data_IF_054936275343
#
_entry.id   IF_054936275343
#
_cell.length_a   1.000
_cell.length_b   1.000
_cell.length_c   1.000
_cell.angle_alpha   90.00
_cell.angle_beta   90.00
_cell.angle_gamma   90.00
#
_symmetry.space_group_name_H-M   'P 1'
#
loop_
_entity.id
_entity.type
_entity.pdbx_description
1 polymer ?
#
# COMPACT_ATOMS: atom_id res chain seq x y z
N UNK A 1 -3.04 -6.37 -4.46
CA UNK A 1 -2.85 -6.27 -3.10
C UNK A 1 -3.89 -5.77 -1.95
N UNK A 2 -4.42 -7.25 -1.09
CA UNK A 2 -5.55 -7.53 -0.81
C UNK A 2 -4.79 -8.04 0.80
N UNK A 3 -4.72 -7.14 1.77
CA UNK A 3 -4.03 -7.79 3.01
C UNK A 3 -4.80 -7.93 3.56
N UNK A 4 -4.17 -9.78 4.20
CA UNK A 4 -4.98 -10.58 5.03
C UNK A 4 -4.68 -10.46 6.78
N UNK A 5 -5.81 -9.92 7.57
CA UNK A 5 -4.76 -9.89 8.81
C UNK A 5 -6.05 -10.14 10.24
N UNK A 6 -6.04 -10.41 11.28
CA UNK A 6 -6.97 -10.77 12.32
C UNK A 6 -7.55 -9.71 12.25
N UNK A 7 -9.07 -10.11 12.65
CA UNK A 7 -9.99 -9.18 12.87
C UNK A 7 -9.54 -7.95 13.63
N UNK A 8 -9.39 -8.13 15.02
CA UNK A 8 -8.86 -7.81 16.30
C UNK A 8 -7.76 -6.23 15.36
N UNK A 9 -6.82 -6.92 14.47
CA UNK A 9 -5.94 -6.07 13.91
C UNK A 9 -6.65 -4.93 13.14
N UNK A 10 -7.42 -5.31 12.21
CA UNK A 10 -8.16 -5.06 11.33
C UNK A 10 -8.98 -3.87 11.42
N UNK A 11 -9.95 -3.82 12.89
CA UNK A 11 -10.48 -2.84 13.23
C UNK A 11 -9.72 -1.74 13.81
N UNK A 12 -8.44 -2.12 14.01
CA UNK A 12 -7.51 -1.16 14.42
C UNK A 12 -7.14 0.13 13.36
N UNK A 13 -7.45 -0.41 12.12
CA UNK A 13 -6.74 0.26 10.96
C UNK A 13 -7.32 1.52 10.72
N UNK A 14 -6.36 2.46 10.80
CA UNK A 14 -6.74 3.84 10.38
C UNK A 14 -6.72 4.30 8.86
N UNK A 15 -5.46 3.64 8.00
CA UNK A 15 -5.54 3.88 7.19
C UNK A 15 -4.23 3.23 6.09
N UNK A 16 -4.27 3.00 4.53
CA UNK A 16 -3.17 1.67 4.51
C UNK A 16 -2.46 3.07 3.56
N UNK A 17 -1.26 3.19 3.19
CA UNK A 17 -0.07 3.66 2.64
C UNK A 17 0.57 2.53 1.65
N UNK A 18 0.28 3.61 0.58
CA UNK A 18 1.33 2.01 -0.59
C UNK A 18 2.51 3.33 -0.81
N UNK A 19 3.53 2.58 -1.15
CA UNK A 19 4.94 3.67 -1.21
C UNK A 19 5.75 2.33 -2.03
N UNK A 20 5.80 3.11 -3.70
CA UNK A 20 7.02 2.48 -4.20
C UNK A 20 7.86 3.43 -4.64
N UNK A 21 9.20 3.29 -5.04
CA UNK A 21 10.97 3.92 -5.59
C UNK A 21 10.71 5.14 -4.72
N UNK A 22 10.52 5.36 -3.54
CA UNK A 22 10.47 6.45 -2.53
C UNK A 22 8.78 7.59 -2.94
N UNK A 23 8.22 7.10 -3.74
CA UNK A 23 6.65 8.29 -4.01
C UNK A 23 5.66 7.42 -2.79
N UNK A 24 5.18 8.16 -2.44
CA UNK A 24 3.65 7.54 -2.06
C UNK A 24 2.37 7.50 -3.48
N UNK A 25 1.99 6.80 -3.43
CA UNK A 25 1.62 5.99 -4.98
C UNK A 25 -0.45 6.14 -4.62
N UNK A 26 -0.89 6.08 -3.17
CA UNK A 26 -2.09 5.77 -3.08
C UNK A 26 -2.03 5.68 -1.03
N UNK A 27 -2.93 6.10 -0.85
CA UNK A 27 -3.43 6.36 0.59
C UNK A 27 -5.14 5.78 0.53
N UNK A 28 -5.46 5.08 1.35
CA UNK A 28 -6.61 4.24 1.96
C UNK A 28 -7.16 4.58 3.08
N UNK A 29 -7.98 5.18 2.76
CA UNK A 29 -8.58 5.91 4.45
C UNK A 29 -9.25 5.20 5.24
N UNK A 30 -9.70 5.23 6.64
CA UNK A 30 -10.51 3.89 7.08
C UNK A 30 -12.17 4.17 6.78
N UNK A 31 -12.71 5.45 5.93
CA UNK A 31 -14.02 5.74 5.53
C UNK A 31 -14.20 4.90 4.10
N UNK A 32 -12.64 4.21 3.32
CA UNK A 32 -12.87 4.06 2.38
C UNK A 32 -12.66 2.38 2.21
N UNK A 33 -11.69 1.98 3.79
CA UNK A 33 -11.79 0.68 3.64
C UNK A 33 -13.03 -0.55 4.37
N UNK A 34 -13.01 -1.46 3.86
CA UNK A 34 -14.36 -2.41 4.19
C UNK A 34 -13.55 -3.84 4.56
N UNK A 35 -14.00 -4.26 5.60
CA UNK A 35 -13.72 -5.20 6.51
C UNK A 35 -14.23 -6.43 6.04
N UNK A 36 -14.01 -7.30 5.19
CA UNK A 36 -14.64 -8.81 4.28
C UNK A 36 -14.47 -9.84 5.42
N UNK A 37 -15.67 -9.84 6.57
CA UNK A 37 -15.28 -10.73 7.65
C UNK A 37 -16.33 -12.06 7.04
N UNK A 38 -16.07 -12.49 5.89
CA UNK A 38 -16.39 -14.42 5.17
C UNK A 38 -15.03 -15.10 6.09
N UNK A 39 -15.53 -15.95 6.79
CA UNK A 39 -14.64 -17.09 7.12
C UNK A 39 -13.65 -17.46 5.58
N UNK A 40 -12.51 -17.86 6.10
CA UNK A 40 -11.50 -18.02 5.12
C UNK A 40 -10.81 -18.87 5.31
N UNK A 41 -10.20 -20.40 4.81
CA UNK A 41 -9.14 -20.66 5.45
C UNK A 41 -7.68 -20.66 4.42
N UNK A 42 -7.30 -20.06 4.89
CA UNK A 42 -5.75 -19.74 4.38
C UNK A 42 -5.17 -20.33 4.22
N UNK A 43 -4.82 -20.47 2.71
CA UNK A 43 -3.92 -21.65 2.12
C UNK A 43 -2.14 -20.87 2.26
N UNK A 44 -1.85 -20.07 3.26
CA UNK A 44 -0.77 -20.12 3.83
C UNK A 44 -0.37 -19.98 5.19
N UNK A 45 1.37 -20.23 5.75
CA UNK A 45 1.23 -20.87 6.97
C UNK A 45 0.86 -19.77 7.91
N UNK A 46 0.27 -19.96 9.05
CA UNK A 46 -0.12 -18.89 10.11
C UNK A 46 0.71 -19.31 10.91
N UNK A 47 2.25 -18.53 11.69
CA UNK A 47 2.88 -18.88 12.80
C UNK A 47 2.10 -18.18 14.12
N UNK A 48 0.90 -17.94 14.50
CA UNK A 48 -0.10 -17.49 15.34
C UNK A 48 0.08 -18.04 16.68
N UNK A 49 -0.22 -17.53 17.65
CA UNK A 49 -0.44 -18.17 18.55
C UNK A 49 -2.07 -18.64 19.21
N UNK A 50 -1.70 -19.95 19.73
CA UNK A 50 -3.70 -20.23 20.14
C UNK A 50 -4.43 -19.13 20.26
N UNK A 51 -4.28 -17.85 20.54
CA UNK A 51 -5.75 -17.04 20.71
C UNK A 51 -5.57 -16.12 19.44
N UNK A 52 -4.77 -16.20 18.46
CA UNK A 52 -4.81 -15.25 17.89
C UNK A 52 -5.46 -16.50 16.34
N UNK A 53 -5.10 -17.44 16.55
CA UNK A 53 -5.34 -18.32 15.77
C UNK A 53 -7.36 -18.66 16.13
N UNK A 54 -8.03 -18.06 17.16
CA UNK A 54 -9.36 -18.46 17.51
C UNK A 54 -9.68 -17.35 16.88
N UNK A 55 -8.83 -15.95 17.01
CA UNK A 55 -9.53 -14.36 16.00
C UNK A 55 -9.94 -15.10 14.53
N UNK A 56 -11.53 -14.12 14.45
CA UNK A 56 -11.15 -14.37 12.76
C UNK A 56 -10.26 -13.86 12.02
N UNK A 57 -9.76 -14.23 10.71
CA UNK A 57 -9.53 -13.80 9.71
C UNK A 57 -10.56 -13.16 8.53
N UNK A 58 -10.03 -12.27 8.35
CA UNK A 58 -10.70 -11.18 8.09
C UNK A 58 -9.98 -10.72 6.65
N UNK A 59 -10.23 -10.31 5.52
CA UNK A 59 -10.11 -9.22 4.33
C UNK A 59 -10.35 -8.04 4.20
N UNK A 60 -9.10 -7.17 4.12
CA UNK A 60 -9.36 -5.82 4.15
C UNK A 60 -9.50 -5.63 2.75
N UNK A 61 -10.78 -4.17 2.42
CA UNK A 61 -10.73 -3.98 0.77
C UNK A 61 -11.23 -2.92 0.43
N UNK A 62 -10.60 -1.99 -0.46
CA UNK A 62 -11.51 -0.94 -1.19
C UNK A 62 -13.01 -0.95 -0.92
N UNK A 63 -13.53 -0.16 -0.98
CA UNK A 63 -14.96 0.02 -1.21
C UNK A 63 -15.32 -0.06 -2.59
N UNK A 64 -16.27 -0.74 -3.21
CA UNK A 64 -16.23 -0.67 -4.51
C UNK A 64 -15.51 -1.53 -5.50
N UNK A 65 -14.39 -2.07 -5.14
CA UNK A 65 -13.70 -3.02 -5.89
C UNK A 65 -13.52 -5.11 -5.21
N UNK A 66 -13.07 -5.15 -6.26
CA UNK A 66 -12.98 -6.70 -5.67
C UNK A 66 -11.69 -7.16 -5.83
N UNK A 67 -10.74 -6.07 -6.28
CA UNK A 67 -9.62 -6.44 -6.75
C UNK A 67 -8.82 -4.79 -6.62
N UNK A 68 -7.19 -4.90 -6.18
CA UNK A 68 -6.71 -3.44 -5.91
C UNK A 68 -6.14 -3.47 -7.68
N UNK A 69 -6.47 -2.34 -7.96
CA UNK A 69 -6.29 -1.76 -9.48
C UNK A 69 -6.08 -0.08 -9.38
N UNK A 70 -4.59 0.14 -9.62
CA UNK A 70 -4.03 1.41 -9.81
C UNK A 70 -3.80 1.86 -11.14
N UNK A 71 -4.23 2.75 -11.67
CA UNK A 71 -3.85 3.75 -12.77
C UNK A 71 -2.79 4.81 -12.61
N UNK A 72 -2.09 4.37 -13.33
CA UNK A 72 -0.72 5.86 -13.08
C UNK A 72 -1.22 6.80 -13.10
N UNK A 73 -1.91 6.74 -14.72
CA UNK A 73 -2.39 8.43 -14.93
C UNK A 73 -3.68 9.18 -14.13
N UNK A 74 -4.26 8.30 -13.20
CA UNK A 74 -5.05 8.69 -12.51
C UNK A 74 -4.73 9.61 -11.65
N UNK A 75 -3.44 8.60 -10.82
CA UNK A 75 -2.34 9.25 -9.56
C UNK A 75 -1.46 9.78 -9.97
N UNK A 76 -1.20 11.11 -9.97
CA UNK A 76 0.04 11.76 -9.44
C UNK A 76 0.94 11.03 -8.43
N UNK A 77 1.98 10.82 -8.52
CA UNK A 77 2.84 10.00 -7.52
C UNK A 77 3.30 10.99 -6.57
N UNK A 78 2.91 11.54 -4.67
CA UNK A 78 3.82 12.29 -4.53
C UNK A 78 5.14 11.89 -3.90
N UNK A 79 6.01 13.26 -3.95
CA UNK A 79 7.59 12.58 -4.03
C UNK A 79 7.71 12.53 -2.33
N UNK A 80 8.73 11.74 -1.21
CA UNK A 80 8.50 11.72 -0.20
C UNK A 80 9.59 12.60 0.06
N UNK A 81 10.84 12.83 -1.23
CA UNK A 81 12.31 13.47 -0.32
C UNK A 81 12.50 14.53 -1.40
N UNK A 82 12.91 15.96 -1.30
CA UNK A 82 13.70 16.41 -1.78
C UNK A 82 14.83 15.85 -3.16
N UNK A 83 14.42 15.81 -4.43
CA UNK A 83 15.45 14.74 -5.42
C UNK A 83 17.34 16.06 -5.34
N UNK A 84 18.27 14.93 -5.57
CA UNK A 84 19.41 15.64 -5.32
C UNK A 84 19.47 15.24 -6.84
N UNK A 85 20.05 17.47 -7.92
CA UNK A 85 20.03 16.97 -9.05
C UNK A 85 21.23 16.82 -9.53
N UNK A 86 20.89 15.29 -10.37
CA UNK A 86 22.70 14.56 -10.80
C UNK A 86 23.27 15.68 -11.93
N UNK A 87 24.14 16.55 -11.83
CA UNK A 87 25.16 16.94 -12.80
C UNK A 87 24.86 16.50 -14.23
N UNK A 88 24.04 17.28 -15.23
CA UNK A 88 24.03 17.10 -16.30
C UNK A 88 25.65 16.89 -17.16
N UNK A 89 26.15 15.27 -17.30
CA UNK A 89 27.88 15.30 -18.06
C UNK A 89 27.91 16.26 -19.07
N UNK A 90 26.74 16.65 -20.26
CA UNK A 90 27.23 17.13 -21.48
C UNK A 90 26.63 18.47 -21.44
N UNK A 91 26.39 19.16 -20.33
CA UNK A 91 26.05 20.91 -19.56
C UNK A 91 26.80 21.38 -19.93
N UNK A 92 28.42 21.04 -19.82
CA UNK A 92 29.50 21.49 -19.92
C UNK A 92 29.68 22.31 -21.97
N UNK A 93 29.29 22.92 -21.91
CA UNK A 93 29.14 23.99 -23.39
C UNK A 93 30.48 24.39 -23.33
N UNK A 94 32.13 24.00 -24.00
CA UNK A 94 33.22 24.63 -23.91
C UNK A 94 32.87 25.78 -24.79
N UNK A 95 33.06 26.95 -23.84
CA UNK A 95 33.29 28.31 -24.07
C UNK A 95 34.72 28.22 -25.03
N UNK A 96 34.92 27.42 -26.20
CA UNK A 96 36.16 27.70 -27.48
C UNK A 96 35.71 29.15 -27.70
N UNK A 97 36.64 30.48 -26.78
CA UNK A 97 36.77 31.58 -27.19
C UNK A 97 37.76 31.66 -29.09
#
# INVERSE_FOLDING_TARGET
FLPFVNKSLAEKVKAIHVFANGYKLQEIESSDINIDATDINPSFPTQFDDDELKDQWVRIRPKGSSTFHMRFFEHTPKRMFTPSQVKNSLEEKKSNA
#
